data_IF_650301984019
#
_entry.id   IF_650301984019
#
_cell.length_a   1.000
_cell.length_b   1.000
_cell.length_c   1.000
_cell.angle_alpha   90.00
_cell.angle_beta   90.00
_cell.angle_gamma   90.00
#
_symmetry.space_group_name_H-M   'P 1'
#
loop_
_entity.id
_entity.type
_entity.pdbx_description
1 polymer ?
#
# COMPACT_ATOMS: atom_id res chain seq x y z
N UNK A 1 27.37 14.56 -38.88
CA UNK A 1 27.16 13.01 -38.85
C UNK A 1 28.13 12.09 -38.87
N UNK A 2 28.98 11.49 -37.62
CA UNK A 2 29.65 11.06 -37.11
C UNK A 2 30.01 9.54 -37.38
N UNK A 3 30.94 9.50 -37.38
CA UNK A 3 30.72 7.98 -37.86
C UNK A 3 30.06 6.87 -37.13
N UNK A 4 29.08 6.15 -37.78
CA UNK A 4 27.99 5.72 -37.36
C UNK A 4 28.00 4.04 -36.37
N UNK A 5 28.55 3.92 -35.63
CA UNK A 5 28.92 3.85 -34.52
C UNK A 5 28.24 4.43 -33.08
N UNK A 6 27.38 3.57 -32.94
CA UNK A 6 26.83 4.14 -31.48
C UNK A 6 27.08 3.34 -30.26
N UNK A 7 27.55 4.00 -29.15
CA UNK A 7 27.94 3.25 -27.81
C UNK A 7 26.51 2.91 -27.23
N UNK A 8 26.69 1.37 -26.24
CA UNK A 8 26.03 1.09 -25.15
C UNK A 8 25.23 2.28 -23.72
N UNK A 9 24.09 2.70 -23.91
CA UNK A 9 23.38 3.40 -23.04
C UNK A 9 23.59 4.75 -23.75
N UNK A 10 24.01 4.99 -24.80
CA UNK A 10 23.56 6.52 -25.55
C UNK A 10 21.97 6.53 -25.65
N UNK A 11 21.95 7.34 -25.66
CA UNK A 11 20.27 8.11 -25.73
C UNK A 11 20.18 8.80 -27.64
N UNK A 12 19.14 7.69 -28.30
CA UNK A 12 18.98 7.46 -29.77
C UNK A 12 17.47 7.80 -29.80
N UNK A 13 17.64 8.84 -30.99
CA UNK A 13 16.07 9.12 -31.42
C UNK A 13 15.52 7.84 -32.99
N UNK A 14 14.85 7.12 -33.07
CA UNK A 14 14.91 6.17 -34.36
C UNK A 14 14.15 7.45 -35.35
N UNK A 15 15.06 7.27 -36.12
CA UNK A 15 14.17 8.47 -37.29
C UNK A 15 14.36 7.11 -38.88
N UNK A 16 13.59 6.52 -39.05
CA UNK A 16 12.62 6.10 -40.13
C UNK A 16 12.44 6.69 -41.13
N UNK A 17 13.03 6.41 -42.63
CA UNK A 17 11.95 7.08 -43.47
C UNK A 17 10.61 6.79 -43.52
N UNK A 18 9.93 7.59 -43.98
CA UNK A 18 8.08 7.74 -43.92
C UNK A 18 7.55 6.39 -44.43
N UNK A 19 7.24 5.56 -43.71
CA UNK A 19 6.43 4.61 -44.18
C UNK A 19 7.61 3.29 -43.58
N UNK A 20 8.48 3.41 -43.49
CA UNK A 20 9.30 2.07 -43.17
C UNK A 20 8.74 2.14 -41.38
N UNK A 21 9.03 0.41 -41.29
CA UNK A 21 8.84 0.28 -40.22
C UNK A 21 10.24 -0.44 -39.58
N UNK A 22 10.27 -1.06 -38.13
CA UNK A 22 11.55 -1.74 -37.59
C UNK A 22 11.41 -2.99 -36.81
N UNK A 23 11.84 -4.10 -37.01
CA UNK A 23 11.44 -5.52 -36.55
C UNK A 23 11.97 -4.43 -34.95
N UNK A 24 10.22 -5.11 -34.08
CA UNK A 24 10.38 -5.13 -32.48
C UNK A 24 9.37 -5.85 -31.77
N UNK A 25 10.10 -6.02 -30.31
CA UNK A 25 8.91 -6.50 -29.53
C UNK A 25 8.79 -6.15 -28.22
N UNK A 26 7.87 -6.41 -27.51
CA UNK A 26 7.95 -6.38 -26.07
C UNK A 26 9.38 -6.70 -25.33
N UNK A 27 9.14 -5.79 -24.15
CA UNK A 27 10.61 -6.32 -23.36
C UNK A 27 9.68 -5.87 -21.69
N UNK A 28 10.28 -7.32 -21.22
CA UNK A 28 11.38 -7.63 -21.11
C UNK A 28 10.93 -9.35 -21.76
N UNK A 29 11.80 -10.18 -22.85
CA UNK A 29 11.33 -11.48 -22.48
C UNK A 29 12.83 -12.58 -21.73
N UNK A 30 12.03 -13.46 -21.63
CA UNK A 30 12.85 -14.48 -20.23
C UNK A 30 13.77 -14.73 -20.83
N UNK A 31 14.40 -14.37 -22.24
CA UNK A 31 16.25 -14.23 -22.37
C UNK A 31 15.99 -13.35 -23.36
N UNK A 32 16.80 -12.64 -23.34
CA UNK A 32 16.55 -11.48 -24.81
C UNK A 32 17.58 -12.42 -25.93
N UNK A 33 18.90 -13.39 -25.14
CA UNK A 33 19.64 -14.00 -26.21
C UNK A 33 18.71 -15.47 -26.87
N UNK A 34 17.82 -15.99 -26.51
CA UNK A 34 16.38 -17.09 -27.22
C UNK A 34 15.29 -16.28 -27.46
N UNK A 35 15.55 -15.09 -28.10
CA UNK A 35 14.25 -14.78 -28.96
C UNK A 35 13.51 -15.13 -29.58
N UNK A 36 12.64 -15.98 -30.03
CA UNK A 36 12.50 -16.46 -31.52
C UNK A 36 12.36 -15.25 -32.21
N UNK A 37 12.35 -15.63 -33.69
CA UNK A 37 12.31 -14.20 -35.01
C UNK A 37 10.67 -14.21 -34.70
N UNK A 38 9.64 -15.45 -34.61
CA UNK A 38 8.30 -15.35 -34.75
C UNK A 38 7.70 -13.96 -33.56
N UNK A 39 8.50 -13.64 -32.38
CA UNK A 39 8.28 -12.77 -31.61
C UNK A 39 8.22 -10.98 -32.30
N UNK A 40 8.96 -10.74 -33.08
CA UNK A 40 9.38 -9.77 -33.86
C UNK A 40 8.31 -9.07 -35.13
N UNK A 41 7.96 -7.91 -34.89
CA UNK A 41 6.93 -7.97 -35.19
C UNK A 41 7.23 -6.21 -35.74
N UNK A 42 6.95 -5.67 -37.40
CA UNK A 42 7.58 -4.62 -37.78
C UNK A 42 6.15 -3.56 -37.22
N UNK A 43 7.04 -2.27 -36.71
CA UNK A 43 6.66 -1.63 -35.94
C UNK A 43 7.07 0.04 -36.27
N UNK A 44 5.79 0.84 -36.46
CA UNK A 44 6.27 2.24 -37.27
C UNK A 44 6.78 2.97 -35.60
N UNK A 45 8.02 3.02 -35.72
CA UNK A 45 8.55 3.83 -34.29
C UNK A 45 9.23 4.94 -34.90
N UNK A 46 9.07 5.95 -35.86
CA UNK A 46 9.80 7.11 -36.04
C UNK A 46 9.39 8.25 -35.05
N UNK A 47 10.44 8.87 -35.18
CA UNK A 47 10.38 9.82 -33.61
C UNK A 47 10.07 9.00 -32.06
N UNK A 48 9.82 7.87 -32.02
CA UNK A 48 10.50 7.16 -30.67
C UNK A 48 11.77 7.56 -29.93
N UNK A 49 11.61 7.27 -29.20
CA UNK A 49 13.21 7.37 -28.45
C UNK A 49 13.51 6.14 -27.45
N UNK A 50 14.82 5.72 -27.00
CA UNK A 50 15.28 5.40 -26.28
C UNK A 50 16.83 5.00 -26.41
N UNK A 51 17.36 3.72 -25.66
CA UNK A 51 19.06 4.08 -25.76
C UNK A 51 19.01 2.79 -26.09
N UNK A 52 20.35 2.65 -26.37
CA UNK A 52 21.39 1.66 -27.63
C UNK A 52 21.72 0.73 -26.10
N UNK A 53 21.24 -0.25 -26.29
CA UNK A 53 21.19 -1.67 -25.28
C UNK A 53 22.45 -2.56 -25.83
N UNK A 54 22.52 -2.87 -27.33
CA UNK A 54 23.65 -3.41 -27.86
C UNK A 54 24.03 -3.57 -29.45
N UNK A 55 24.71 -4.12 -30.11
CA UNK A 55 24.71 -4.11 -31.49
C UNK A 55 24.59 -5.83 -31.73
N UNK A 56 23.54 -6.01 -32.71
CA UNK A 56 22.94 -7.31 -33.19
C UNK A 56 23.91 -7.73 -34.54
N UNK A 57 25.03 -8.77 -34.21
CA UNK A 57 25.84 -8.79 -35.46
C UNK A 57 24.89 -9.81 -36.83
N UNK A 58 23.99 -10.48 -36.21
CA UNK A 58 23.07 -10.87 -37.76
C UNK A 58 21.76 -10.56 -38.01
N UNK A 59 21.31 -9.41 -37.44
CA UNK A 59 20.57 -8.44 -38.22
C UNK A 59 21.45 -7.20 -38.37
N UNK A 60 22.57 -7.16 -38.18
CA UNK A 60 23.06 -6.04 -38.63
C UNK A 60 22.75 -4.38 -38.17
N UNK A 61 22.45 -4.75 -37.12
CA UNK A 61 21.48 -3.47 -36.39
C UNK A 61 21.75 -3.35 -35.04
N UNK A 62 21.42 -1.43 -34.07
CA UNK A 62 21.43 -1.64 -32.73
C UNK A 62 20.63 -2.23 -32.01
N UNK A 63 19.99 -2.85 -31.39
CA UNK A 63 18.98 -2.67 -30.34
C UNK A 63 18.62 -2.22 -29.49
N UNK A 64 17.89 -1.25 -29.61
CA UNK A 64 17.32 0.14 -29.03
C UNK A 64 16.09 0.07 -27.87
N UNK A 65 16.32 0.12 -26.53
CA UNK A 65 15.17 -0.01 -26.10
C UNK A 65 14.43 1.57 -25.92
N UNK A 66 13.66 1.02 -26.14
CA UNK A 66 12.49 2.63 -26.63
C UNK A 66 12.05 3.22 -25.45
N UNK A 67 11.72 4.16 -25.56
CA UNK A 67 10.54 4.61 -24.07
C UNK A 67 9.92 4.23 -23.78
N UNK A 68 8.80 3.81 -24.93
CA UNK A 68 7.41 2.87 -24.54
C UNK A 68 7.88 1.12 -23.89
N UNK A 69 8.90 0.84 -23.74
CA UNK A 69 9.43 -0.45 -22.99
C UNK A 69 9.45 -1.70 -24.42
N UNK A 70 9.64 -1.03 -25.75
CA UNK A 70 10.13 -1.89 -26.60
C UNK A 70 11.43 -2.27 -27.10
N UNK A 71 11.69 -3.46 -27.56
CA UNK A 71 13.32 -3.81 -27.96
C UNK A 71 13.14 -3.42 -29.42
N UNK A 72 13.64 -2.68 -30.31
CA UNK A 72 13.66 -2.55 -31.34
C UNK A 72 15.42 -2.47 -32.16
N UNK A 73 15.17 -3.74 -33.73
CA UNK A 73 16.39 -3.46 -33.97
C UNK A 73 16.04 -2.60 -35.39
N UNK A 74 17.37 -1.84 -35.15
CA UNK A 74 17.44 -0.53 -35.57
C UNK A 74 18.53 -0.09 -36.61
N UNK A 75 18.93 -0.04 -37.84
CA UNK A 75 19.99 0.40 -38.66
C UNK A 75 20.81 1.21 -38.24
N UNK A 76 22.41 1.50 -38.28
CA UNK A 76 22.82 2.70 -37.93
C UNK A 76 22.19 4.13 -38.10
N UNK A 77 22.04 4.07 -39.89
CA UNK A 77 22.00 5.13 -40.50
C UNK A 77 20.31 5.40 -40.40
N UNK A 78 19.50 5.31 -39.37
CA UNK A 78 17.72 5.41 -39.28
C UNK A 78 17.83 6.18 -37.25
N UNK A 79 19.20 6.12 -37.18
CA UNK A 79 19.44 6.67 -35.69
C UNK A 79 19.88 8.19 -35.50
N UNK A 80 19.84 9.14 -35.01
CA UNK A 80 20.17 10.18 -34.64
C UNK A 80 20.00 10.10 -33.18
N UNK A 81 21.37 10.75 -32.50
CA UNK A 81 21.77 11.40 -30.81
C UNK A 81 20.63 12.48 -30.43
N UNK A 82 20.12 11.87 -29.55
CA UNK A 82 19.15 12.99 -28.80
C UNK A 82 19.88 13.81 -27.14
N UNK A 83 19.76 14.61 -27.11
CA UNK A 83 19.84 15.26 -26.36
C UNK A 83 19.23 14.62 -24.66
N UNK A 84 20.38 14.58 -23.67
CA UNK A 84 19.56 14.75 -22.56
C UNK A 84 19.25 15.91 -21.85
N UNK A 85 18.09 16.29 -21.64
CA UNK A 85 17.68 17.60 -20.80
C UNK A 85 18.00 17.23 -19.35
N UNK A 86 18.11 18.31 -18.59
CA UNK A 86 18.27 17.80 -17.21
C UNK A 86 17.06 18.03 -16.25
N UNK A 87 17.07 16.90 -15.46
CA UNK A 87 15.67 17.35 -14.39
C UNK A 87 14.74 18.18 -14.59
N UNK A 88 15.17 19.41 -14.33
CA UNK A 88 14.71 21.00 -14.08
C UNK A 88 13.57 21.28 -15.56
N UNK A 89 14.17 20.74 -16.74
CA UNK A 89 13.65 21.16 -18.37
C UNK A 89 12.87 19.80 -18.41
N UNK A 90 12.80 18.90 -17.42
CA UNK A 90 11.79 17.70 -17.81
C UNK A 90 12.40 16.37 -18.38
N UNK A 91 13.60 16.69 -18.30
CA UNK A 91 14.65 15.42 -18.54
C UNK A 91 14.90 14.53 -17.46
N UNK A 92 16.21 13.83 -17.06
CA UNK A 92 16.70 12.87 -15.99
C UNK A 92 17.91 12.82 -16.24
N UNK A 93 18.41 12.59 -14.74
CA UNK A 93 20.06 12.03 -14.84
C UNK A 93 20.35 10.80 -15.10
N UNK A 94 19.95 9.92 -14.96
CA UNK A 94 20.05 8.44 -15.20
C UNK A 94 18.85 7.68 -15.99
N UNK A 95 19.16 6.50 -16.83
CA UNK A 95 18.24 5.44 -17.38
C UNK A 95 18.10 4.44 -16.43
N UNK A 96 17.53 3.68 -16.25
CA UNK A 96 17.17 2.60 -15.48
C UNK A 96 18.15 1.13 -16.12
N UNK A 97 19.00 0.65 -15.55
CA UNK A 97 19.99 -0.27 -15.92
C UNK A 97 19.08 -1.34 -16.94
N UNK A 98 19.98 -1.71 -17.64
CA UNK A 98 20.09 -2.87 -18.76
C UNK A 98 20.07 -4.13 -17.73
N UNK A 99 19.73 -5.21 -17.70
CA UNK A 99 19.90 -7.07 -17.07
C UNK A 99 21.73 -7.19 -17.00
N UNK A 100 22.39 -6.64 -18.67
CA UNK A 100 23.44 -6.48 -18.65
C UNK A 100 24.69 -5.48 -18.11
N UNK A 101 23.60 -4.60 -16.95
CA UNK A 101 25.02 -3.94 -16.68
C UNK A 101 24.71 -3.77 -15.28
N UNK A 102 26.37 -3.55 -14.61
CA UNK A 102 26.41 -3.86 -13.30
C UNK A 102 25.57 -2.94 -12.35
N UNK A 103 24.58 -3.92 -11.67
CA UNK A 103 24.13 -3.29 -10.40
C UNK A 103 24.49 -2.29 -9.45
N UNK A 104 25.75 -2.64 -9.01
CA UNK A 104 26.73 -1.57 -8.27
C UNK A 104 26.71 -0.66 -9.05
N UNK A 105 27.41 -0.07 -9.89
CA UNK A 105 27.71 0.56 -10.74
C UNK A 105 26.51 1.85 -10.75
N UNK A 106 25.31 1.45 -11.37
CA UNK A 106 24.27 2.10 -10.94
C UNK A 106 23.52 2.54 -9.74
N UNK A 107 23.61 1.74 -9.24
CA UNK A 107 23.43 2.24 -7.64
C UNK A 107 24.69 3.33 -7.29
N UNK A 108 26.15 2.99 -7.23
CA UNK A 108 26.74 4.06 -7.00
C UNK A 108 26.64 5.13 -7.82
N UNK A 109 26.22 5.18 -9.04
CA UNK A 109 25.68 6.76 -9.64
C UNK A 109 24.93 7.09 -9.11
N UNK A 110 23.69 6.39 -8.44
CA UNK A 110 22.60 6.81 -7.78
C UNK A 110 22.88 7.79 -7.02
N UNK A 111 23.77 7.00 -5.33
CA UNK A 111 24.46 7.44 -4.59
C UNK A 111 25.08 8.84 -4.50
N UNK A 112 26.17 8.44 -5.93
CA UNK A 112 26.93 9.94 -5.95
C UNK A 112 26.06 11.10 -6.43
N UNK A 113 24.57 10.85 -7.04
CA UNK A 113 24.04 12.24 -6.75
C UNK A 113 23.13 12.71 -6.32
N UNK A 114 22.31 11.52 -4.97
CA UNK A 114 21.90 11.76 -4.17
C UNK A 114 22.89 12.84 -3.42
N UNK A 115 24.29 12.38 -2.95
CA UNK A 115 24.89 13.06 -2.14
C UNK A 115 24.88 14.17 -2.33
N UNK A 116 25.02 14.86 -4.24
CA UNK A 116 25.79 15.83 -4.53
C UNK A 116 24.64 17.07 -4.57
N UNK A 117 23.44 16.80 -5.08
CA UNK A 117 22.37 17.30 -5.70
C UNK A 117 21.29 17.01 -4.23
N UNK A 118 21.22 16.00 -3.74
CA UNK A 118 20.09 15.82 -2.49
C UNK A 118 19.23 14.96 -3.58
N UNK A 119 19.10 15.18 -4.92
CA UNK A 119 17.68 14.19 -5.39
C UNK A 119 18.26 13.49 -6.59
N UNK A 120 17.72 12.75 -7.62
CA UNK A 120 18.19 11.54 -8.84
C UNK A 120 16.73 11.59 -9.38
N UNK A 121 16.75 11.69 -10.94
CA UNK A 121 15.76 11.24 -11.61
C UNK A 121 16.46 10.61 -12.65
N UNK A 122 15.47 9.17 -12.07
CA UNK A 122 15.87 7.86 -13.19
C UNK A 122 14.86 7.76 -14.35
N UNK A 123 14.99 7.87 -15.31
CA UNK A 123 13.62 7.46 -16.15
C UNK A 123 13.99 5.61 -16.19
N UNK A 124 12.40 5.38 -15.92
CA UNK A 124 12.01 3.69 -16.05
C UNK A 124 11.77 3.44 -17.22
N UNK A 125 11.50 2.09 -17.79
CA UNK A 125 10.91 1.84 -19.13
C UNK A 125 9.71 0.50 -18.89
N UNK A 126 8.76 1.16 -18.21
CA UNK A 126 7.46 0.37 -18.44
C UNK A 126 6.82 0.95 -19.24
N UNK A 127 6.31 -0.29 -20.24
CA UNK A 127 5.48 -0.22 -21.15
C UNK A 127 3.94 0.21 -21.19
N UNK A 128 3.74 1.13 -21.93
CA UNK A 128 2.48 1.45 -21.97
C UNK A 128 1.39 0.57 -21.40
N UNK A 129 0.90 -0.45 -21.72
CA UNK A 129 -0.08 -1.47 -21.53
C UNK A 129 0.54 -1.74 -19.77
N UNK A 130 1.38 -1.57 -19.51
CA UNK A 130 1.53 -1.96 -18.11
C UNK A 130 1.27 -0.96 -17.11
N UNK A 131 1.43 0.68 -17.63
CA UNK A 131 1.23 1.88 -17.24
C UNK A 131 -0.27 1.68 -17.19
N UNK A 132 -1.08 1.31 -17.55
CA UNK A 132 -2.45 1.79 -18.36
C UNK A 132 -2.93 0.99 -17.32
N UNK A 133 -2.72 -0.18 -17.37
CA UNK A 133 -3.25 -1.43 -16.16
C UNK A 133 -2.63 -1.35 -14.70
N UNK A 134 -1.73 -0.55 -14.33
CA UNK A 134 -1.29 -0.14 -12.80
C UNK A 134 -2.43 0.88 -12.71
N UNK A 135 -2.50 1.78 -13.54
CA UNK A 135 -3.82 2.64 -13.29
C UNK A 135 -4.83 2.48 -12.78
N UNK A 136 -5.21 1.16 -13.38
CA UNK A 136 -6.66 0.52 -13.64
C UNK A 136 -6.64 -0.41 -12.20
N UNK A 137 -5.67 -1.26 -11.68
CA UNK A 137 -5.00 -1.84 -10.73
C UNK A 137 -5.27 -0.92 -9.48
N UNK A 138 -4.81 0.39 -9.59
CA UNK A 138 -4.79 1.76 -8.46
C UNK A 138 -6.40 2.38 -8.25
N UNK A 139 -6.81 2.12 -9.38
CA UNK A 139 -8.27 2.85 -9.45
C UNK A 139 -9.25 1.74 -8.43
N UNK A 140 -9.36 0.69 -8.57
CA UNK A 140 -9.93 -0.80 -8.11
C UNK A 140 -9.41 -0.77 -6.92
N UNK A 141 -8.59 -0.51 -5.98
CA UNK A 141 -7.87 -0.41 -4.50
C UNK A 141 -9.28 -0.06 -3.83
N UNK A 142 -10.40 -0.68 -3.15
CA UNK A 142 -10.73 -0.56 -2.13
C UNK A 142 -9.90 0.15 -0.88
N UNK A 143 -10.52 1.22 -0.72
CA UNK A 143 -10.53 2.11 0.82
C UNK A 143 -9.17 2.83 1.07
N UNK A 144 -9.40 4.09 0.26
CA UNK A 144 -8.32 5.24 0.69
C UNK A 144 -7.98 5.20 2.32
N UNK A 145 -6.35 5.15 2.53
CA UNK A 145 -6.14 5.15 3.97
C UNK A 145 -6.03 7.09 3.68
N UNK A 146 -6.56 7.31 5.05
CA UNK A 146 -6.27 8.87 5.46
C UNK A 146 -5.26 8.70 6.38
N UNK A 147 -4.37 9.64 6.74
CA UNK A 147 -3.38 9.69 7.64
C UNK A 147 -3.65 11.10 8.47
N UNK A 148 -4.03 11.06 9.57
CA UNK A 148 -4.10 11.64 10.50
C UNK A 148 -3.49 13.05 10.33
N UNK A 149 -4.40 14.34 10.48
CA UNK A 149 -4.05 16.05 9.96
C UNK A 149 -2.37 15.99 10.46
N UNK A 150 -1.99 15.79 11.23
CA UNK A 150 -0.45 15.97 11.96
C UNK A 150 0.40 15.18 11.53
N UNK A 151 0.02 13.88 10.56
CA UNK A 151 1.10 13.13 10.00
C UNK A 151 0.92 13.39 9.09
N UNK A 152 0.19 13.90 7.69
CA UNK A 152 -0.24 13.24 6.36
C UNK A 152 1.22 14.44 5.76
N UNK A 153 1.32 15.45 6.00
CA UNK A 153 2.34 16.65 5.84
C UNK A 153 3.66 15.77 5.61
N UNK A 154 4.01 14.46 6.64
CA UNK A 154 5.60 14.54 6.50
C UNK A 154 5.76 13.21 5.72
N UNK A 155 4.33 12.64 5.13
CA UNK A 155 4.31 11.19 4.69
C UNK A 155 4.26 11.82 3.12
N UNK A 156 2.58 12.89 3.28
CA UNK A 156 2.67 12.94 1.39
C UNK A 156 3.03 14.35 0.86
N UNK A 157 4.02 15.44 1.61
CA UNK A 157 4.63 16.56 1.43
C UNK A 157 3.49 17.52 1.73
N UNK A 158 3.66 19.01 1.54
CA UNK A 158 2.88 19.48 1.96
C UNK A 158 1.37 19.93 0.85
N UNK A 159 0.47 20.11 1.30
CA UNK A 159 -1.00 20.36 0.44
C UNK A 159 -1.12 19.24 -0.40
N UNK A 160 -1.19 17.74 0.08
CA UNK A 160 -1.62 16.86 -0.51
C UNK A 160 -2.69 16.73 -1.19
N UNK A 161 -2.87 16.11 -2.81
CA UNK A 161 -4.14 16.73 -3.36
C UNK A 161 -4.65 15.07 -3.87
N UNK A 162 -3.85 14.15 -3.65
CA UNK A 162 -3.72 12.94 -3.58
C UNK A 162 -4.48 11.73 -2.44
N UNK A 163 -5.44 10.72 -3.33
CA UNK A 163 -6.05 9.68 -2.13
C UNK A 163 -4.90 8.99 -2.49
N UNK A 164 -4.56 7.78 -1.27
CA UNK A 164 -3.56 7.17 -1.09
C UNK A 164 -3.91 5.64 -0.58
N UNK A 165 -3.49 4.49 -1.31
CA UNK A 165 -3.51 3.45 -0.76
C UNK A 165 -2.38 3.01 -0.48
N UNK A 166 -2.44 1.79 0.61
CA UNK A 166 -0.93 1.32 1.11
C UNK A 166 -1.12 -0.16 0.31
N UNK A 167 -0.22 -0.33 -1.01
CA UNK A 167 0.10 -1.66 -0.95
C UNK A 167 0.72 -2.38 -0.12
N UNK A 168 0.28 -4.08 -0.11
CA UNK A 168 0.14 -5.12 0.48
C UNK A 168 1.89 -5.53 0.21
N UNK A 169 2.68 -5.51 1.14
CA UNK A 169 4.14 -6.25 0.91
C UNK A 169 4.01 -7.73 0.50
N UNK A 170 4.31 -8.15 -0.52
CA UNK A 170 3.54 -9.78 -0.70
C UNK A 170 4.33 -10.39 0.08
N UNK A 171 3.25 -10.87 1.22
CA UNK A 171 3.59 -11.86 2.03
C UNK A 171 3.33 -13.50 1.12
N UNK A 172 4.11 -13.89 0.13
CA UNK A 172 4.48 -14.98 -0.19
C UNK A 172 3.14 -16.22 -0.60
N UNK A 173 2.02 -15.45 -0.28
CA UNK A 173 0.82 -16.20 -0.09
C UNK A 173 -0.09 -15.09 -1.17
N UNK A 174 0.42 -14.96 -1.98
CA UNK A 174 -0.75 -15.13 -3.73
C UNK A 174 0.27 -14.43 -4.62
N UNK A 175 0.68 -15.17 -5.72
CA UNK A 175 1.10 -15.42 -7.09
C UNK A 175 -0.65 -14.39 -8.14
N UNK A 176 -0.34 -12.94 -7.97
CA UNK A 176 -1.24 -12.26 -8.79
C UNK A 176 -0.32 -11.24 -8.95
N UNK A 177 0.56 -11.47 -10.04
CA UNK A 177 1.63 -10.29 -9.97
C UNK A 177 0.78 -9.69 -11.15
N UNK A 178 0.05 -8.58 -9.76
CA UNK A 178 -0.61 -7.36 -10.25
C UNK A 178 0.59 -6.50 -10.92
N UNK A 179 -0.24 -5.13 -12.46
CA UNK A 179 1.29 -3.91 -12.34
C UNK A 179 1.79 -3.27 -11.40
N UNK A 180 0.84 -2.97 -10.58
CA UNK A 180 1.02 -2.87 -9.26
C UNK A 180 2.30 -3.53 -8.48
N UNK A 181 2.34 -4.87 -8.84
CA UNK A 181 3.31 -5.29 -7.23
C UNK A 181 4.85 -5.53 -8.77
N UNK A 182 4.72 -5.09 -9.80
CA UNK A 182 5.96 -5.14 -11.03
C UNK A 182 6.63 -3.77 -10.45
N UNK A 183 5.72 -2.32 -10.44
CA UNK A 183 6.40 -0.89 -10.18
C UNK A 183 7.00 -1.49 -8.97
N UNK A 184 6.09 -1.64 -7.89
CA UNK A 184 6.59 -2.06 -6.46
C UNK A 184 8.18 -2.86 -6.14
N UNK A 185 8.29 -3.94 -7.19
CA UNK A 185 9.28 -4.72 -7.02
C UNK A 185 10.38 -4.07 -7.33
N UNK A 186 10.29 -2.98 -9.06
CA UNK A 186 11.19 -2.23 -8.99
C UNK A 186 11.85 -1.42 -7.71
N UNK A 187 10.81 -0.72 -7.09
CA UNK A 187 11.42 0.05 -5.71
C UNK A 187 12.02 -0.31 -5.14
N UNK A 188 12.06 -1.61 -4.70
CA UNK A 188 12.50 -2.55 -4.18
C UNK A 188 14.01 -2.81 -4.56
N UNK A 189 14.37 -3.01 -6.14
CA UNK A 189 15.52 -3.22 -7.00
C UNK A 189 16.62 -1.93 -7.04
N UNK A 190 15.64 -1.29 -7.14
CA UNK A 190 16.82 0.14 -6.71
C UNK A 190 17.11 0.32 -5.35
N UNK A 191 15.83 0.09 -4.32
CA UNK A 191 16.84 0.20 -3.04
C UNK A 191 17.43 -0.82 -2.74
N UNK A 192 17.86 -2.21 -2.87
CA UNK A 192 18.90 -3.53 -2.76
C UNK A 192 19.99 -2.42 -3.57
N UNK A 193 20.26 -2.09 -4.77
CA UNK A 193 21.69 -1.49 -5.62
C UNK A 193 21.98 -0.05 -5.20
N UNK A 194 21.22 0.73 -4.60
CA UNK A 194 21.67 1.50 -3.30
C UNK A 194 21.88 1.61 -2.48
N UNK A 195 21.31 0.15 -1.32
CA UNK A 195 22.37 -0.19 0.10
C UNK A 195 23.29 -0.33 0.09
N UNK A 196 24.00 -1.13 -0.76
CA UNK A 196 25.55 -1.29 -0.85
C UNK A 196 26.36 -0.27 -0.36
N UNK A 197 25.99 1.20 -0.76
CA UNK A 197 26.46 2.88 -0.75
C UNK A 197 26.17 3.57 -0.18
N UNK A 198 24.63 3.30 0.68
CA UNK A 198 24.82 4.05 1.81
C UNK A 198 25.02 4.94 2.55
N UNK A 199 25.75 3.55 3.48
CA UNK A 199 27.03 3.95 4.17
C UNK A 199 28.17 4.74 4.28
N UNK A 200 28.78 4.19 3.04
CA UNK A 200 29.74 4.97 2.42
C UNK A 200 30.07 6.05 2.26
N UNK A 201 28.72 6.55 1.53
CA UNK A 201 28.48 7.58 0.52
C UNK A 201 27.42 8.96 1.24
N UNK A 202 26.91 8.13 1.41
CA UNK A 202 24.88 8.61 2.01
C UNK A 202 25.38 9.16 3.62
N UNK A 203 26.09 8.18 4.04
CA UNK A 203 25.80 8.44 5.69
C UNK A 203 25.45 8.21 6.55
N UNK A 204 24.45 6.55 6.23
CA UNK A 204 23.45 5.56 6.56
C UNK A 204 23.32 4.65 6.38
N UNK A 205 22.65 3.61 7.03
CA UNK A 205 22.52 2.20 7.00
C UNK A 205 21.39 2.24 6.59
N UNK A 206 21.16 1.86 5.22
CA UNK A 206 19.73 1.71 4.55
C UNK A 206 19.36 0.29 4.18
N UNK A 207 18.66 -0.11 5.29
CA UNK A 207 18.36 -1.91 5.28
C UNK A 207 17.20 -1.61 5.62
N UNK A 208 16.11 -0.87 5.31
CA UNK A 208 14.67 -1.28 5.50
C UNK A 208 13.91 -0.42 4.08
N UNK A 209 12.79 -0.68 4.00
CA UNK A 209 11.99 -0.10 2.98
C UNK A 209 10.24 -0.18 3.95
N UNK A 210 9.61 1.35 3.65
CA UNK A 210 8.17 1.25 3.86
C UNK A 210 7.57 0.28 2.61
N UNK A 211 6.41 0.00 2.96
CA UNK A 211 5.27 -0.68 1.43
C UNK A 211 5.33 0.47 0.91
N UNK A 212 4.81 -0.08 0.04
CA UNK A 212 4.69 1.52 -1.78
C UNK A 212 2.86 1.93 -1.46
N UNK A 213 3.16 3.21 -1.11
CA UNK A 213 2.09 3.59 -1.91
C UNK A 213 1.61 4.22 -2.75
N UNK A 214 0.32 3.59 -3.44
CA UNK A 214 -0.56 4.07 -4.43
C UNK A 214 -1.02 5.28 -4.08
N UNK A 215 -0.62 6.85 -5.24
CA UNK A 215 -1.46 8.17 -5.17
C UNK A 215 -1.93 8.30 -6.05
N UNK A 216 -2.96 8.76 -6.09
CA UNK A 216 -3.87 9.21 -7.24
C UNK A 216 -4.21 10.48 -6.92
N UNK A 217 -4.65 11.55 -7.69
CA UNK A 217 -5.60 12.60 -8.05
C UNK A 217 -7.38 12.42 -7.26
N UNK A 218 -7.62 12.97 -6.80
CA UNK A 218 -9.21 12.93 -6.17
C UNK A 218 -9.79 12.99 -7.40
N UNK A 219 -10.98 11.96 -8.16
CA UNK A 219 -12.18 12.10 -8.87
C UNK A 219 -12.21 13.75 -9.32
N UNK A 220 -12.70 13.90 -8.13
CA UNK A 220 -13.90 15.32 -7.82
C UNK A 220 -13.57 15.89 -6.43
N UNK A 221 -14.36 17.20 -6.13
CA UNK A 221 -14.14 18.14 -5.37
C UNK A 221 -14.77 17.23 -3.78
N UNK A 222 -15.80 16.52 -4.39
CA UNK A 222 -16.55 16.01 -3.23
C UNK A 222 -15.59 14.82 -2.82
N UNK A 223 -14.91 14.04 -3.32
CA UNK A 223 -13.97 12.70 -3.24
C UNK A 223 -12.97 13.72 -2.05
N UNK A 224 -12.14 14.60 -2.46
CA UNK A 224 -11.51 15.39 -2.18
C UNK A 224 -11.92 15.87 -0.62
N UNK A 225 -13.47 16.08 -0.02
CA UNK A 225 -13.74 16.90 0.85
C UNK A 225 -13.52 15.20 1.93
N UNK A 226 -14.24 14.30 1.18
CA UNK A 226 -14.39 13.11 1.74
C UNK A 226 -12.94 13.02 2.50
N UNK A 227 -12.23 12.61 1.84
CA UNK A 227 -10.60 11.99 2.11
C UNK A 227 -9.70 13.26 2.83
N UNK A 228 -10.10 14.28 3.36
CA UNK A 228 -9.88 14.98 4.38
C UNK A 228 -9.16 14.40 5.81
N UNK A 229 -7.82 14.68 5.68
CA UNK A 229 -7.57 13.88 7.06
C UNK A 229 -8.15 13.82 8.50
N UNK A 230 -8.21 13.50 9.51
CA UNK A 230 -9.28 13.84 10.79
C UNK A 230 -7.83 13.85 11.17
N UNK A 231 -7.83 14.67 12.97
CA UNK A 231 -7.24 15.26 13.74
C UNK A 231 -6.87 13.86 14.79
N UNK A 232 -5.91 13.77 14.92
CA UNK A 232 -5.55 12.57 15.95
C UNK A 232 -6.64 12.29 17.15
N UNK A 233 -6.87 11.57 17.33
CA UNK A 233 -7.64 10.86 18.48
C UNK A 233 -6.98 9.40 19.69
N UNK A 234 -7.56 9.59 20.70
CA UNK A 234 -6.71 8.66 21.67
C UNK A 234 -6.61 7.35 21.47
N UNK A 235 -7.99 6.64 20.40
CA UNK A 235 -7.75 5.55 19.73
C UNK A 235 -6.33 5.46 18.67
N UNK A 236 -6.06 6.41 18.04
CA UNK A 236 -5.03 6.34 17.19
C UNK A 236 -3.37 5.99 18.20
N UNK A 237 -3.25 6.71 19.35
CA UNK A 237 -2.33 6.45 20.41
C UNK A 237 -2.62 5.23 20.76
N UNK A 238 -3.83 4.74 21.29
CA UNK A 238 -4.20 3.36 21.55
C UNK A 238 -3.20 1.84 20.17
N UNK A 239 -3.76 3.05 19.41
CA UNK A 239 -3.13 1.80 17.98
C UNK A 239 -1.84 2.02 17.41
N UNK A 240 -0.82 2.70 18.21
CA UNK A 240 0.11 3.05 18.00
C UNK A 240 0.56 4.04 16.75
N UNK A 241 -0.10 4.71 16.28
CA UNK A 241 0.04 5.57 15.21
C UNK A 241 1.09 6.28 15.06
N UNK A 242 1.32 6.86 16.47
CA UNK A 242 2.24 7.85 16.67
C UNK A 242 3.29 7.45 16.73
N UNK A 243 3.80 6.54 17.27
CA UNK A 243 5.25 6.04 17.62
C UNK A 243 5.51 5.05 16.28
N UNK A 244 4.82 4.56 15.57
CA UNK A 244 4.45 4.65 14.19
C UNK A 244 5.44 6.02 13.14
N UNK A 245 4.48 6.96 13.27
CA UNK A 245 5.12 8.22 12.83
C UNK A 245 6.55 8.59 13.05
N UNK A 246 6.87 8.71 14.48
CA UNK A 246 7.95 8.93 14.94
C UNK A 246 9.28 7.91 14.15
N UNK A 247 8.89 6.52 14.77
CA UNK A 247 9.84 5.92 13.52
C UNK A 247 10.11 6.14 12.24
N UNK A 248 8.70 6.57 11.82
CA UNK A 248 9.18 7.15 10.51
C UNK A 248 9.94 8.05 10.42
N UNK A 249 9.78 9.23 10.86
CA UNK A 249 10.67 10.38 11.31
C UNK A 249 12.46 10.35 11.84
N UNK A 250 12.25 9.30 12.27
CA UNK A 250 13.47 9.20 12.57
C UNK A 250 14.47 8.61 11.70
N UNK A 251 14.14 7.44 11.22
CA UNK A 251 14.58 5.94 10.15
C UNK A 251 14.16 6.68 8.53
N UNK A 252 13.25 7.64 8.27
CA UNK A 252 12.99 7.84 6.85
C UNK A 252 14.29 8.62 6.38
N UNK A 253 15.08 8.15 5.32
CA UNK A 253 16.23 8.96 4.53
C UNK A 253 16.35 8.85 2.80
N UNK A 254 15.94 7.96 2.54
CA UNK A 254 15.51 8.25 0.86
C UNK A 254 13.65 8.62 0.36
N UNK A 255 13.02 9.21 -0.34
CA UNK A 255 12.07 9.06 -0.67
C UNK A 255 12.26 8.48 -1.72
N UNK A 256 11.42 7.58 -2.78
CA UNK A 256 11.54 6.73 -3.81
C UNK A 256 10.29 7.46 -4.61
N UNK A 257 10.08 8.44 -5.32
CA UNK A 257 8.40 8.71 -6.08
C UNK A 257 8.62 8.25 -7.45
N UNK A 258 7.53 7.67 -7.72
CA UNK A 258 7.79 6.57 -9.45
C UNK A 258 5.99 7.15 -9.66
N UNK A 259 6.40 8.40 -10.74
CA UNK A 259 5.22 8.67 -11.51
C UNK A 259 5.50 7.77 -12.78
N UNK A 260 4.22 7.22 -13.01
CA UNK A 260 4.14 5.99 -13.72
C UNK A 260 3.38 6.30 -14.82
N UNK A 261 2.04 6.76 -14.87
CA UNK A 261 0.97 7.01 -15.77
C UNK A 261 0.52 8.45 -15.48
N UNK A 262 0.17 8.91 -16.63
CA UNK A 262 -1.39 9.92 -16.99
C UNK A 262 -0.55 11.31 -16.76
N UNK A 263 0.16 11.78 -17.19
CA UNK A 263 1.02 13.15 -17.36
C UNK A 263 2.16 13.78 -17.07
N UNK A 264 2.45 14.83 -17.08
CA UNK A 264 3.23 15.29 -16.44
C UNK A 264 2.87 16.04 -15.06
N UNK A 265 3.31 16.12 -14.09
CA UNK A 265 3.20 16.16 -12.27
C UNK A 265 4.12 17.05 -12.23
N UNK A 266 3.82 17.64 -11.21
CA UNK A 266 4.97 18.87 -10.72
C UNK A 266 5.55 18.24 -9.24
N UNK A 267 7.05 18.22 -9.09
CA UNK A 267 7.54 18.25 -7.93
C UNK A 267 8.69 19.11 -7.54
N UNK A 268 8.22 19.86 -6.22
CA UNK A 268 8.87 20.78 -5.31
C UNK A 268 9.29 20.36 -4.64
N UNK A 269 11.08 20.09 -4.69
CA UNK A 269 11.79 20.08 -3.83
C UNK A 269 12.21 21.65 -2.80
N UNK A 270 11.99 21.08 -1.80
CA UNK A 270 11.98 22.13 -0.30
C UNK A 270 13.60 22.18 0.47
N UNK A 271 14.26 22.84 -0.62
CA UNK A 271 15.70 22.74 0.51
C UNK A 271 15.81 23.44 1.44
N UNK A 272 16.38 22.97 2.76
CA UNK A 272 16.60 24.02 3.36
C UNK A 272 17.76 25.53 2.99
N UNK A 273 16.55 26.49 3.07
CA UNK A 273 16.97 28.36 2.20
C UNK A 273 16.13 28.39 1.07
N UNK A 274 16.09 29.32 0.92
CA UNK A 274 15.00 30.04 0.07
C UNK A 274 15.44 29.23 -1.74
N UNK A 275 15.43 28.32 -2.20
CA UNK A 275 15.59 27.68 -3.31
C UNK A 275 15.19 26.57 -3.31
N UNK A 276 14.08 26.45 -3.51
CA UNK A 276 13.25 25.57 -4.23
C UNK A 276 13.56 24.80 -5.04
N UNK A 277 13.66 23.89 -5.73
CA UNK A 277 13.91 22.68 -7.12
C UNK A 277 12.12 22.43 -7.24
N UNK A 278 11.59 22.58 -8.83
CA UNK A 278 10.74 22.69 -9.26
C UNK A 278 11.59 21.28 -10.34
N UNK A 279 10.64 20.18 -10.59
CA UNK A 279 11.17 18.99 -11.48
C UNK A 279 9.73 18.84 -11.65
N UNK A 280 9.32 19.08 -13.58
CA UNK A 280 8.45 18.55 -14.05
C UNK A 280 8.54 16.61 -13.95
N UNK A 281 7.50 15.92 -13.51
CA UNK A 281 8.13 14.67 -13.77
C UNK A 281 7.21 13.84 -14.70
N UNK A 282 7.05 13.10 -16.11
CA UNK A 282 6.35 13.32 -16.64
C UNK A 282 6.14 11.11 -16.83
N UNK A 283 5.46 10.94 -17.24
CA UNK A 283 5.43 9.16 -16.85
C UNK A 283 6.52 8.30 -16.96
N UNK A 284 6.82 7.28 -16.24
CA UNK A 284 8.18 5.96 -16.26
C UNK A 284 9.02 7.70 -15.75
N UNK A 285 8.98 8.53 -14.86
CA UNK A 285 9.93 8.74 -14.34
C UNK A 285 9.71 8.64 -12.88
N UNK A 286 11.08 8.25 -12.16
CA UNK A 286 11.35 8.06 -10.46
C UNK A 286 12.31 9.23 -10.08
N UNK A 287 11.37 9.61 -9.18
CA UNK A 287 12.74 10.75 -8.58
C UNK A 287 12.98 10.27 -7.08
N UNK A 288 14.00 10.09 -6.99
CA UNK A 288 14.67 9.58 -5.22
C UNK A 288 15.52 11.57 -5.13
N UNK A 289 15.10 11.45 -3.86
CA UNK A 289 15.47 12.31 -2.94
C UNK A 289 16.04 11.96 -1.57
N UNK A 290 16.39 12.66 -0.77
CA UNK A 290 17.16 12.96 0.61
C UNK A 290 15.91 13.59 1.39
N UNK A 291 14.97 12.97 1.68
CA UNK A 291 14.32 13.05 2.51
C UNK A 291 14.61 13.52 4.35
N UNK A 292 15.55 13.07 4.45
CA UNK A 292 16.00 13.36 5.78
C UNK A 292 16.60 15.07 5.57
N UNK A 293 16.79 15.60 4.49
CA UNK A 293 17.63 16.82 4.22
C UNK A 293 16.41 17.72 3.69
N UNK A 294 15.60 17.09 2.93
CA UNK A 294 14.45 18.44 2.16
C UNK A 294 13.06 17.71 2.48
N UNK A 295 12.06 18.69 2.36
CA UNK A 295 10.43 17.92 2.48
C UNK A 295 10.23 18.79 0.83
N UNK A 296 9.03 18.21 0.55
CA UNK A 296 8.38 18.80 -0.59
C UNK A 296 7.15 19.05 -0.53
N UNK A 297 6.63 19.15 -1.95
CA UNK A 297 5.03 19.30 -2.69
C UNK A 297 5.12 18.93 -3.69
N UNK A 298 4.24 17.98 -4.02
CA UNK A 298 3.67 16.90 -4.98
C UNK A 298 2.13 17.54 -5.84
N UNK A 299 2.45 18.14 -6.80
CA UNK A 299 1.19 18.21 -7.39
C UNK A 299 1.06 17.71 -8.81
N UNK A 300 -0.22 16.69 -8.44
CA UNK A 300 0.00 15.20 -9.86
C UNK A 300 -0.92 15.66 -11.20
N UNK A 301 -0.23 15.44 -11.97
CA UNK A 301 -1.31 15.57 -13.19
C UNK A 301 -2.81 15.20 -12.92
N UNK A 302 -4.09 15.42 -13.32
CA UNK A 302 -5.58 14.74 -13.47
C UNK A 302 -5.71 13.06 -13.14
N UNK A 303 -5.02 12.65 -13.98
CA UNK A 303 -5.01 11.47 -14.52
C UNK A 303 -3.92 10.39 -14.10
N UNK A 304 -3.22 11.06 -13.19
CA UNK A 304 -1.87 10.42 -12.88
C UNK A 304 -2.02 9.62 -11.81
N UNK A 305 -0.98 7.94 -11.93
CA UNK A 305 -0.57 7.40 -11.34
C UNK A 305 0.99 7.99 -10.26
N UNK A 306 1.04 7.56 -8.93
CA UNK A 306 2.55 7.74 -8.58
C UNK A 306 2.28 6.67 -7.57
N UNK A 307 3.58 5.96 -7.79
CA UNK A 307 4.07 4.74 -6.58
C UNK A 307 4.92 6.10 -5.73
N UNK A 308 4.83 5.45 -4.33
CA UNK A 308 5.46 6.28 -2.90
C UNK A 308 6.32 5.39 -2.38
N UNK A 309 7.50 5.43 -1.93
CA UNK A 309 8.10 4.52 -0.40
C UNK A 309 9.74 4.92 -0.24
N UNK A 310 9.77 4.66 0.88
CA UNK A 310 10.86 5.26 1.39
C UNK A 310 11.98 4.10 1.55
N UNK A 311 12.83 4.71 1.77
CA UNK A 311 14.22 3.69 2.00
C UNK A 311 14.42 4.27 3.82
N UNK A 312 14.29 3.45 4.96
CA UNK A 312 14.93 3.55 5.74
C UNK A 312 16.25 2.87 6.75
N UNK A 313 16.67 3.70 7.55
CA UNK A 313 17.71 3.27 8.64
C UNK A 313 17.82 2.24 9.04
N UNK A 314 16.60 1.68 10.21
CA UNK A 314 16.06 0.85 10.19
C UNK A 314 14.75 0.82 10.39
N UNK A 315 14.53 -0.61 10.55
CA UNK A 315 12.89 -0.93 10.74
C UNK A 315 12.07 -0.26 11.56
N UNK A 316 10.78 0.27 10.84
CA UNK A 316 10.12 0.85 12.34
C UNK A 316 9.89 0.00 13.53
N UNK A 317 9.39 -1.28 13.48
CA UNK A 317 9.39 -1.84 14.59
C UNK A 317 10.42 -2.14 15.57
N UNK A 318 11.70 -1.50 15.10
CA UNK A 318 12.76 -1.09 15.87
C UNK A 318 12.69 0.28 16.67
N UNK A 319 11.87 1.23 16.66
CA UNK A 319 12.18 2.10 17.66
C UNK A 319 11.09 1.75 18.78
N UNK A 320 11.48 1.75 19.90
CA UNK A 320 11.37 2.13 21.03
C UNK A 320 11.25 3.54 21.95
N UNK A 321 10.19 3.78 22.53
CA UNK A 321 10.48 5.02 23.21
C UNK A 321 10.77 4.92 24.43
N UNK A 322 11.53 4.60 25.27
CA UNK A 322 12.16 4.18 26.46
C UNK A 322 11.47 5.28 27.77
N UNK A 323 11.28 4.03 28.83
CA UNK A 323 10.36 4.64 29.40
C UNK A 323 8.73 4.89 29.47
N UNK A 324 8.08 4.32 28.71
CA UNK A 324 6.81 4.35 28.11
C UNK A 324 6.60 2.53 28.15
N UNK A 325 5.35 2.22 28.92
CA UNK A 325 4.90 1.04 28.33
C UNK A 325 4.74 0.48 26.92
N UNK A 326 5.33 -0.91 26.62
CA UNK A 326 4.99 -1.04 25.13
C UNK A 326 3.47 -0.92 24.52
N UNK A 327 2.75 -1.02 25.67
CA UNK A 327 1.43 -1.04 25.43
C UNK A 327 0.82 0.03 25.99
N UNK A 328 -0.65 0.53 25.44
CA UNK A 328 -1.23 1.27 26.56
C UNK A 328 -2.15 -0.02 27.51
N UNK A 329 -2.73 -1.10 27.16
CA UNK A 329 -2.63 -2.15 27.85
C UNK A 329 -1.74 -2.30 29.18
N UNK A 330 -0.66 -2.31 28.81
CA UNK A 330 1.20 -2.83 29.98
C UNK A 330 0.87 -1.57 30.48
N UNK A 331 0.53 -0.14 29.94
CA UNK A 331 0.78 0.80 30.93
C UNK A 331 -0.66 0.78 32.23
N UNK A 332 -1.60 0.14 31.37
CA UNK A 332 -2.87 0.34 32.57
C UNK A 332 -2.66 -1.34 33.49
N UNK A 333 -1.69 -2.04 33.38
CA UNK A 333 -2.00 -3.28 33.70
C UNK A 333 -3.35 -4.30 33.79
N UNK A 334 -3.67 -4.44 32.08
CA UNK A 334 -4.84 -4.86 31.51
C UNK A 334 -4.35 -6.24 31.50
N UNK A 335 -4.45 -6.95 31.88
CA UNK A 335 -4.46 -8.34 32.01
C UNK A 335 -5.25 -9.44 31.33
N UNK A 336 -5.02 -9.57 30.03
CA UNK A 336 -5.79 -9.80 29.35
C UNK A 336 -4.94 -10.48 27.58
N UNK A 337 -5.82 -11.00 27.00
CA UNK A 337 -5.26 -11.39 25.50
C UNK A 337 -4.94 -9.78 24.40
N UNK A 338 -4.13 -10.05 24.27
CA UNK A 338 -3.89 -8.82 23.48
C UNK A 338 -5.27 -8.02 22.41
N UNK A 339 -5.19 -6.65 22.31
CA UNK A 339 -6.16 -6.39 21.60
C UNK A 339 -6.08 -6.48 19.97
N UNK A 340 -7.22 -7.42 19.31
CA UNK A 340 -6.80 -7.49 17.78
C UNK A 340 -6.68 -6.14 17.56
N UNK A 341 -5.92 -5.77 15.86
CA UNK A 341 -5.42 -5.13 15.29
C UNK A 341 -6.29 -5.19 14.37
N UNK A 342 -7.06 -3.70 13.84
CA UNK A 342 -7.52 -3.09 12.38
C UNK A 342 -9.16 -3.44 13.17
N UNK A 343 -10.05 -3.07 12.19
CA UNK A 343 -11.77 -2.61 12.42
C UNK A 343 -12.60 -3.08 13.16
N UNK A 344 -13.03 -2.63 14.38
CA UNK A 344 -13.49 -2.85 15.49
C UNK A 344 -15.12 -2.91 15.44
N UNK A 345 -15.50 -4.34 16.16
CA UNK A 345 -17.01 -3.98 16.44
C UNK A 345 -17.59 -3.31 17.74
N UNK A 346 -18.13 -1.85 17.54
CA UNK A 346 -18.43 -1.54 19.15
C UNK A 346 -19.86 -2.02 19.55
N UNK A 347 -19.71 -2.23 20.91
CA UNK A 347 -21.11 -2.40 21.16
C UNK A 347 -21.99 -1.31 21.75
N UNK A 348 -22.69 -0.80 21.46
CA UNK A 348 -23.04 0.20 21.22
C UNK A 348 -24.44 0.56 21.86
N UNK A 349 -25.00 -1.04 22.82
CA UNK A 349 -26.17 -1.20 23.46
C UNK A 349 -26.14 -2.62 23.85
N UNK A 350 -26.90 -2.62 25.28
CA UNK A 350 -26.87 -4.35 25.72
C UNK A 350 -28.53 -4.38 26.39
N UNK A 351 -29.09 -5.36 25.74
CA UNK A 351 -30.64 -5.71 26.96
C UNK A 351 -30.73 -7.31 26.40
N UNK A 352 -31.28 -7.81 27.47
CA UNK A 352 -31.38 -9.11 28.17
C UNK A 352 -32.25 -9.20 29.20
N UNK A 353 -33.14 -10.02 29.42
CA UNK A 353 -33.46 -11.07 30.73
C UNK A 353 -32.95 -12.13 31.19
N UNK A 354 -32.60 -12.05 32.47
CA UNK A 354 -31.16 -12.68 32.92
C UNK A 354 -32.21 -13.75 33.59
N UNK A 355 -31.78 -14.95 34.76
CA UNK A 355 -32.12 -15.39 35.72
C UNK A 355 -31.97 -14.22 37.03
N UNK A 356 -32.98 -14.72 38.21
CA UNK A 356 -32.79 -14.16 39.15
C UNK A 356 -33.30 -12.55 39.03
N UNK A 357 -34.47 -12.61 37.82
CA UNK A 357 -34.73 -11.37 38.13
C UNK A 357 -33.87 -9.87 37.67
N UNK A 358 -32.96 -10.67 36.79
CA UNK A 358 -32.26 -9.48 36.07
C UNK A 358 -33.42 -9.00 35.05
N UNK A 359 -33.64 -7.59 34.41
CA UNK A 359 -34.45 -7.51 33.38
C UNK A 359 -33.50 -6.34 32.56
N UNK A 360 -32.46 -6.07 33.05
CA UNK A 360 -31.12 -5.05 32.75
C UNK A 360 -30.00 -5.34 32.49
N UNK A 361 -28.96 -4.99 31.68
CA UNK A 361 -27.62 -5.44 31.73
C UNK A 361 -27.09 -4.68 33.08
N UNK A 362 -27.46 -4.17 33.76
CA UNK A 362 -27.10 -3.07 35.32
C UNK A 362 -27.58 -4.13 36.31
N UNK A 363 -28.51 -4.50 36.43
CA UNK A 363 -29.46 -5.47 37.12
C UNK A 363 -28.33 -6.82 36.87
N UNK A 364 -28.19 -7.83 35.79
CA UNK A 364 -27.06 -8.66 35.65
C UNK A 364 -26.36 -8.52 35.92
N UNK A 365 -25.10 -7.38 35.54
CA UNK A 365 -24.25 -6.86 36.10
C UNK A 365 -24.12 -6.68 37.92
N UNK A 366 -24.73 -6.16 38.59
CA UNK A 366 -24.98 -6.69 39.75
C UNK A 366 -24.79 -8.05 40.58
N UNK A 367 -25.83 -8.82 39.69
CA UNK A 367 -25.76 -10.23 40.31
C UNK A 367 -24.45 -10.71 39.98
N UNK A 368 -23.70 -10.46 38.95
CA UNK A 368 -22.43 -11.17 38.85
C UNK A 368 -21.26 -10.63 40.06
N UNK A 369 -21.49 -9.14 40.44
CA UNK A 369 -20.31 -8.82 40.81
C UNK A 369 -20.67 -9.05 42.62
N UNK A 370 -22.07 -9.51 42.83
CA UNK A 370 -22.57 -9.58 44.19
C UNK A 370 -22.40 -11.53 44.30
N UNK A 371 -21.62 -11.97 43.13
CA UNK A 371 -21.42 -13.69 43.12
C UNK A 371 -23.09 -14.53 43.42
N UNK A 372 -24.59 -13.78 43.26
CA UNK A 372 -25.30 -13.82 43.11
C UNK A 372 -26.08 -15.71 42.33
N UNK A 373 -26.18 -16.77 43.22
CA UNK A 373 -27.06 -17.80 42.42
C UNK A 373 -28.08 -17.42 41.82
N UNK A 374 -28.40 -17.42 40.63
CA UNK A 374 -29.63 -17.39 40.09
C UNK A 374 -30.26 -19.25 39.51
N UNK A 375 -29.73 -19.67 40.16
CA UNK A 375 -30.41 -20.96 39.82
C UNK A 375 -31.58 -21.72 40.94
N UNK A 376 -32.76 -21.78 40.51
CA UNK A 376 -33.98 -22.38 41.12
C UNK A 376 -34.36 -23.47 40.61
N UNK A 377 -35.43 -24.03 41.32
CA UNK A 377 -35.77 -25.60 41.08
C UNK A 377 -37.07 -25.24 39.71
N UNK A 378 -37.58 -26.29 39.09
CA UNK A 378 -38.56 -26.14 38.33
C UNK A 378 -39.24 -25.06 39.03
N UNK A 379 -40.16 -24.12 37.89
CA UNK A 379 -41.35 -23.79 38.27
C UNK A 379 -42.48 -24.56 37.84
N UNK A 380 -43.71 -24.68 38.86
CA UNK A 380 -44.76 -25.93 38.97
C UNK A 380 -45.44 -25.40 37.65
N UNK A 381 -45.44 -23.83 36.79
CA UNK A 381 -46.23 -23.17 35.66
C UNK A 381 -45.50 -23.87 34.87
N UNK A 382 -44.19 -23.90 34.40
CA UNK A 382 -43.71 -24.38 33.23
C UNK A 382 -43.94 -26.06 32.99
N UNK A 383 -43.36 -26.54 34.32
CA UNK A 383 -42.84 -28.44 34.30
C UNK A 383 -44.02 -29.19 35.36
N UNK A 384 -44.00 -30.07 34.96
CA UNK A 384 -44.36 -31.15 36.69
C UNK A 384 -43.50 -31.82 37.21
N UNK A 385 -42.61 -31.42 38.07
CA UNK A 385 -41.45 -32.53 38.71
C UNK A 385 -41.66 -33.69 39.05
N UNK A 386 -43.17 -34.13 39.15
CA UNK A 386 -43.61 -35.15 39.88
C UNK A 386 -43.07 -36.54 38.66
N UNK A 387 -43.73 -35.89 37.30
CA UNK A 387 -43.14 -36.67 36.38
C UNK A 387 -42.37 -36.91 35.67
N UNK A 388 -41.28 -35.68 35.12
CA UNK A 388 -40.18 -35.67 35.08
C UNK A 388 -38.93 -35.68 35.62
N UNK A 389 -38.39 -35.29 36.91
CA UNK A 389 -37.64 -35.73 37.74
C UNK A 389 -37.30 -36.96 38.48
N UNK A 390 -36.05 -37.47 38.66
CA UNK A 390 -36.07 -38.63 39.35
C UNK A 390 -34.77 -38.45 39.67
N UNK A 391 -34.24 -38.83 41.39
CA UNK A 391 -33.21 -38.87 41.74
C UNK A 391 -32.39 -40.26 41.62
N UNK A 392 -33.26 -40.95 41.13
CA UNK A 392 -32.29 -42.45 40.55
C UNK A 392 -31.77 -42.26 39.32
N UNK A 393 -30.53 -42.60 38.99
CA UNK A 393 -29.89 -42.24 37.40
C UNK A 393 -30.35 -42.87 36.56
N UNK A 394 -30.77 -44.41 36.77
CA UNK A 394 -31.44 -45.15 36.08
C UNK A 394 -32.64 -45.03 35.49
N UNK A 395 -33.18 -44.46 35.83
CA UNK A 395 -34.28 -43.54 35.36
C UNK A 395 -34.40 -42.95 33.93
N UNK A 396 -33.57 -41.92 33.74
CA UNK A 396 -32.51 -41.47 32.74
C UNK A 396 -33.44 -42.32 31.73
N UNK A 397 -32.81 -43.56 31.42
CA UNK A 397 -33.52 -44.45 30.43
C UNK A 397 -35.25 -44.58 29.88
N UNK A 398 -35.83 -44.01 30.80
CA UNK A 398 -36.98 -43.83 30.95
C UNK A 398 -37.83 -42.43 30.30
N UNK A 399 -36.60 -41.52 30.44
CA UNK A 399 -37.07 -40.34 30.03
C UNK A 399 -37.03 -38.92 30.95
N UNK A 400 -36.54 -39.62 32.19
CA UNK A 400 -36.57 -38.20 33.57
C UNK A 400 -35.02 -37.95 33.38
N UNK A 401 -35.23 -36.71 34.19
CA UNK A 401 -34.12 -35.81 34.39
C UNK A 401 -33.74 -35.81 35.74
N UNK A 402 -32.68 -36.22 35.65
CA UNK A 402 -31.54 -36.33 37.07
C UNK A 402 -31.95 -35.04 37.76
N UNK A 403 -31.51 -33.85 37.28
CA UNK A 403 -31.61 -32.59 37.81
C UNK A 403 -32.99 -31.75 37.61
N UNK A 404 -33.52 -31.20 39.00
CA UNK A 404 -34.66 -30.25 39.05
C UNK A 404 -34.42 -28.48 38.95
N UNK A 405 -32.99 -28.36 38.93
CA UNK A 405 -32.63 -27.23 39.17
C UNK A 405 -32.20 -26.44 37.68
N UNK A 406 -32.48 -25.09 37.86
CA UNK A 406 -32.11 -24.49 36.38
C UNK A 406 -32.03 -22.75 36.56
N UNK A 407 -31.21 -22.00 35.78
CA UNK A 407 -31.80 -20.44 35.60
C UNK A 407 -32.73 -20.50 35.11
N UNK A 408 -34.07 -20.03 35.06
CA UNK A 408 -35.21 -19.61 34.68
C UNK A 408 -35.87 -18.06 34.53
N UNK A 409 -36.26 -17.42 33.66
CA UNK A 409 -36.92 -16.17 33.90
C UNK A 409 -38.35 -16.28 34.82
N UNK A 410 -38.40 -15.53 35.07
CA UNK A 410 -40.16 -15.84 35.67
C UNK A 410 -41.24 -15.24 35.01
N UNK A 411 -42.48 -16.28 34.74
CA UNK A 411 -43.39 -16.54 34.36
C UNK A 411 -43.73 -15.41 33.15
N UNK A 412 -43.62 -14.20 34.04
CA UNK A 412 -44.66 -12.87 33.66
C UNK A 412 -43.45 -12.73 32.09
N UNK A 413 -42.27 -13.34 32.68
CA UNK A 413 -41.23 -12.59 31.81
C UNK A 413 -41.12 -13.38 30.08
N UNK A 414 -42.01 -14.38 29.94
CA UNK A 414 -41.90 -15.62 28.98
C UNK A 414 -43.53 -15.50 28.56
N UNK A 415 -44.39 -15.46 29.16
CA UNK A 415 -45.54 -15.15 29.01
C UNK A 415 -46.17 -14.21 28.49
N UNK A 416 -45.64 -12.50 28.74
CA UNK A 416 -45.79 -11.30 28.43
C UNK A 416 -45.25 -10.91 27.14
N UNK A 417 -46.43 -10.88 26.12
CA UNK A 417 -45.48 -10.74 24.69
C UNK A 417 -46.61 -9.60 24.90
N UNK A 418 -46.33 -7.88 23.41
CA UNK A 418 -46.82 -7.19 23.39
C UNK A 418 -47.11 -7.03 21.84
N UNK A 419 -47.84 -8.02 21.37
CA UNK A 419 -47.84 -8.24 19.64
C UNK A 419 -48.95 -6.96 19.19
N UNK A 420 -49.41 -5.99 19.86
CA UNK A 420 -49.60 -4.88 19.47
C UNK A 420 -48.55 -4.16 19.06
N UNK A 421 -47.57 -4.11 19.73
CA UNK A 421 -46.17 -3.08 19.32
C UNK A 421 -45.65 -4.01 18.20
N UNK A 422 -45.45 -5.15 18.24
CA UNK A 422 -44.79 -5.24 16.50
C UNK A 422 -45.69 -5.85 15.52
N UNK A 423 -47.12 -5.45 15.62
CA UNK A 423 -48.09 -5.56 14.40
C UNK A 423 -48.59 -6.95 14.10
N UNK A 424 -48.47 -7.69 15.24
CA UNK A 424 -48.57 -9.81 15.30
C UNK A 424 -50.21 -9.74 15.97
N UNK A 425 -51.15 -10.16 14.93
CA UNK A 425 -52.70 -10.08 15.71
C UNK A 425 -52.38 -11.37 16.67
N UNK A 426 -54.03 -10.89 17.78
CA UNK A 426 -53.21 -11.67 18.90
C UNK A 426 -53.39 -13.27 18.91
N UNK A 427 -54.60 -13.65 17.75
CA UNK A 427 -54.37 -15.34 17.71
C UNK A 427 -53.09 -16.01 17.06
N UNK A 428 -52.28 -15.26 16.39
CA UNK A 428 -51.18 -15.73 15.86
C UNK A 428 -49.73 -15.70 17.40
N UNK A 429 -49.88 -14.66 17.77
CA UNK A 429 -49.11 -14.55 19.22
C UNK A 429 -49.39 -15.29 20.35
N UNK A 430 -50.47 -16.21 20.33
CA UNK A 430 -51.05 -17.60 20.87
C UNK A 430 -50.88 -18.79 20.47
N UNK A 431 -50.39 -18.70 19.35
CA UNK A 431 -50.77 -20.35 18.63
C UNK A 431 -49.04 -20.85 18.60
#
# INVERSE_FOLDING_TARGET
AGDGQWYVDQLVEITTPAGETVPAMPFPLADVAEAEDEAWQEEDLCGQWGHCAAWDDERGAYLVRTSEGLLAAVPPGQLKERARPEPEDGGFDLLWPLESADPNAFGASVADLLQAKGYCVVRTFLPEGVREQALRDAQALDKPRMFQEETETDYLGRGNATKVMRLELDSGEKTSQSSLSVIDAQQTDIGIMLSAFTEQILGFSGTARTGGLARLPAANSAEASRLRPEPLVFADLEDGVLEQHLAFLKFRRVSMLHVVAGGVSEVRLHVGGDRDVVLPLGDNSLLLFRHDQMTYTYRPAPYSLALQSWMLEEDMNAFQIEGLAPSADDALGVLGPKRPLGDRVQVKSLAGRYPGKAQDPWQMWSMLISGTDGVRAWDKTRMNEELYYSVNPQDVIYGKSYTNHGGFLEYEDISGFDPGFFGIPDEEAHS
#
